data_IF_264151136992
#
_entry.id   IF_264151136992
#
_cell.length_a   1.000
_cell.length_b   1.000
_cell.length_c   1.000
_cell.angle_alpha   90.00
_cell.angle_beta   90.00
_cell.angle_gamma   90.00
#
_symmetry.space_group_name_H-M   'P 1'
#
loop_
_entity.id
_entity.type
_entity.pdbx_description
1 polymer ?
#
# COMPACT_ATOMS: atom_id res chain seq x y z
N UNK A 1 7.53 23.31 15.86
CA UNK A 1 7.25 21.72 15.17
C UNK A 1 6.63 20.80 17.11
N UNK A 2 5.49 20.43 16.63
CA UNK A 2 6.03 19.40 18.23
C UNK A 2 5.88 18.22 18.35
N UNK A 3 5.75 17.49 17.23
CA UNK A 3 6.17 16.05 16.96
C UNK A 3 6.01 15.58 15.60
N UNK A 4 6.32 14.43 14.66
CA UNK A 4 6.25 13.43 14.25
C UNK A 4 6.85 14.16 12.67
N UNK A 5 7.74 13.24 12.42
CA UNK A 5 8.06 13.49 10.53
C UNK A 5 9.67 13.43 10.85
N UNK A 6 9.81 14.04 11.78
CA UNK A 6 11.45 14.61 11.58
C UNK A 6 12.31 13.60 11.83
N UNK A 7 12.31 12.09 12.31
CA UNK A 7 12.69 10.89 12.12
C UNK A 7 12.90 10.58 10.32
N UNK A 8 11.99 10.51 9.85
CA UNK A 8 11.54 10.32 7.92
C UNK A 8 12.77 11.20 7.55
N UNK A 9 12.32 13.16 8.07
CA UNK A 9 13.21 13.75 7.25
C UNK A 9 14.33 13.67 7.22
N UNK A 10 15.08 13.24 8.84
CA UNK A 10 16.80 13.07 8.31
C UNK A 10 17.06 12.05 7.86
N UNK A 11 16.31 11.06 7.86
CA UNK A 11 17.11 9.60 7.32
C UNK A 11 16.48 9.67 5.83
N UNK A 12 16.04 10.29 5.19
CA UNK A 12 15.42 10.59 3.53
C UNK A 12 17.08 11.56 3.47
N UNK A 13 16.74 12.61 4.26
CA UNK A 13 18.29 14.08 4.50
C UNK A 13 19.51 13.18 4.11
N UNK A 14 19.61 12.73 4.85
CA UNK A 14 21.15 11.69 5.18
C UNK A 14 21.56 10.62 4.22
N UNK A 15 20.65 10.01 3.60
CA UNK A 15 21.07 8.84 3.05
C UNK A 15 20.91 9.39 1.28
N UNK A 16 19.93 10.46 1.26
CA UNK A 16 19.63 10.56 -0.21
C UNK A 16 20.89 12.15 -0.76
N UNK A 17 21.47 12.82 0.63
CA UNK A 17 23.05 13.68 0.71
C UNK A 17 24.47 12.97 0.69
N UNK A 18 24.27 11.71 0.52
CA UNK A 18 26.01 11.42 0.44
C UNK A 18 26.21 10.59 2.38
N UNK A 19 25.30 10.96 2.73
CA UNK A 19 25.25 10.06 4.22
C UNK A 19 25.34 8.91 4.43
N UNK A 20 25.37 8.34 5.61
CA UNK A 20 24.71 6.95 5.90
C UNK A 20 23.75 6.74 7.32
N UNK A 21 22.74 5.91 7.78
CA UNK A 21 22.18 5.46 8.93
C UNK A 21 22.87 4.27 9.60
N UNK A 22 23.38 3.97 10.59
CA UNK A 22 24.28 2.93 11.03
C UNK A 22 23.20 2.55 12.51
N UNK A 23 22.77 1.33 12.32
CA UNK A 23 23.02 0.92 13.67
C UNK A 23 24.12 0.46 14.70
N UNK A 24 24.15 0.79 15.94
CA UNK A 24 25.47 0.06 16.41
C UNK A 24 25.28 -0.98 17.29
N UNK A 25 25.30 -2.20 17.47
CA UNK A 25 24.84 -2.96 18.55
C UNK A 25 25.21 -3.44 20.06
N UNK A 26 26.65 -2.59 19.72
CA UNK A 26 27.17 -2.83 20.87
C UNK A 26 26.88 -1.48 21.74
N UNK A 27 26.57 -0.47 21.18
CA UNK A 27 25.95 0.60 21.80
C UNK A 27 24.45 0.82 22.22
N UNK A 28 24.20 1.04 23.70
CA UNK A 28 22.64 0.32 24.09
C UNK A 28 22.01 1.86 24.58
N UNK A 29 21.04 2.07 24.97
CA UNK A 29 20.24 2.81 25.38
C UNK A 29 18.87 2.45 25.59
N UNK A 30 18.17 2.81 26.59
CA UNK A 30 16.87 2.24 26.95
C UNK A 30 15.67 3.53 26.64
N UNK A 31 14.89 3.13 26.14
CA UNK A 31 13.78 4.19 25.88
C UNK A 31 12.73 3.19 26.78
N UNK A 32 11.85 4.32 27.51
CA UNK A 32 10.42 4.01 27.81
C UNK A 32 9.52 4.31 26.82
N UNK A 33 8.47 3.16 25.71
CA UNK A 33 7.88 3.17 25.25
C UNK A 33 6.30 3.56 25.92
N UNK A 34 5.65 4.68 25.56
CA UNK A 34 4.39 5.31 25.70
C UNK A 34 3.84 4.60 24.84
N UNK A 35 2.19 4.47 25.45
CA UNK A 35 0.94 4.11 24.13
C UNK A 35 0.55 5.48 23.41
N UNK A 36 0.59 6.43 24.00
CA UNK A 36 0.32 7.92 23.26
C UNK A 36 1.02 8.71 23.92
N UNK A 37 0.90 10.13 23.21
CA UNK A 37 1.36 11.63 23.00
C UNK A 37 1.16 12.39 24.89
N UNK A 38 1.90 12.35 25.38
CA UNK A 38 1.31 13.10 26.86
C UNK A 38 1.24 14.71 26.76
N UNK A 39 1.48 15.04 25.10
CA UNK A 39 1.07 16.84 25.09
C UNK A 39 0.55 16.93 23.48
N UNK A 40 -0.82 17.66 23.75
CA UNK A 40 -1.53 17.81 22.65
C UNK A 40 -1.24 18.35 21.41
N UNK A 41 -1.54 17.22 20.20
CA UNK A 41 -1.03 17.24 18.76
C UNK A 41 -1.83 18.10 17.75
N UNK A 42 -2.89 19.00 18.54
CA UNK A 42 -3.93 19.25 17.94
C UNK A 42 -3.22 20.90 17.51
N UNK A 43 -1.86 21.30 17.58
CA UNK A 43 -1.91 22.83 17.18
C UNK A 43 -2.43 23.64 18.20
N UNK A 44 -1.49 24.93 17.29
CA UNK A 44 -2.64 26.22 17.97
C UNK A 44 -3.87 26.30 17.72
N UNK A 45 -4.58 26.61 18.42
CA UNK A 45 -6.65 26.44 18.43
C UNK A 45 -7.16 25.11 18.42
N UNK A 46 -6.37 24.08 18.73
CA UNK A 46 -6.92 23.05 19.21
C UNK A 46 -7.59 21.60 17.91
N UNK A 47 -7.03 22.29 16.82
CA UNK A 47 -8.32 21.32 15.33
C UNK A 47 -6.81 21.18 14.32
N UNK A 48 -5.94 21.53 14.50
CA UNK A 48 -5.07 21.07 13.69
C UNK A 48 -4.28 19.49 13.26
N UNK A 49 -4.48 18.91 12.26
CA UNK A 49 -3.20 17.46 12.48
C UNK A 49 -1.65 17.94 12.25
N UNK A 50 -1.04 18.48 13.24
CA UNK A 50 0.10 18.95 13.49
C UNK A 50 1.51 17.79 12.55
N UNK A 51 1.01 16.26 13.16
CA UNK A 51 1.63 15.26 12.12
C UNK A 51 1.48 15.10 10.60
N UNK A 52 0.63 15.37 10.68
CA UNK A 52 0.09 15.70 8.80
C UNK A 52 0.90 16.47 8.39
N UNK A 53 0.55 17.51 8.61
CA UNK A 53 1.32 19.10 8.17
C UNK A 53 2.77 18.74 7.79
N UNK A 54 3.42 18.03 8.90
CA UNK A 54 5.19 17.91 9.27
C UNK A 54 5.43 16.38 8.13
N UNK A 55 4.66 15.70 7.83
CA UNK A 55 4.58 14.95 7.05
C UNK A 55 4.37 14.83 5.87
N UNK A 56 3.64 15.96 5.08
CA UNK A 56 3.29 16.49 4.13
C UNK A 56 4.60 17.81 3.59
N UNK A 57 5.18 18.00 4.54
CA UNK A 57 6.36 18.95 4.34
C UNK A 57 7.29 17.81 3.86
N UNK A 58 7.43 16.71 4.88
CA UNK A 58 8.71 16.08 3.99
C UNK A 58 8.37 15.19 2.65
N UNK A 59 6.96 14.98 2.50
CA UNK A 59 7.02 14.24 1.14
C UNK A 59 6.59 15.20 0.23
N UNK A 60 6.53 16.73 0.18
CA UNK A 60 6.77 17.60 -0.81
C UNK A 60 7.81 18.08 -0.84
N UNK A 61 9.26 17.61 -0.04
CA UNK A 61 10.57 18.04 -0.12
C UNK A 61 11.81 17.19 -0.83
N UNK A 62 11.35 15.58 -0.10
CA UNK A 62 11.76 14.52 -0.42
C UNK A 62 11.95 13.04 -1.25
N UNK A 63 10.12 13.18 -1.00
CA UNK A 63 9.66 12.22 -1.63
C UNK A 63 9.26 11.66 -3.70
N UNK A 64 10.06 13.48 -4.39
CA UNK A 64 9.28 13.37 -5.42
C UNK A 64 7.89 12.88 -5.64
N UNK A 65 8.25 12.13 -6.84
CA UNK A 65 6.82 11.84 -7.38
C UNK A 65 6.02 10.31 -6.29
N UNK A 66 6.67 9.78 -5.30
CA UNK A 66 6.46 8.80 -4.42
C UNK A 66 5.49 9.65 -3.53
N UNK A 67 5.65 10.47 -3.29
CA UNK A 67 4.43 11.24 -2.53
C UNK A 67 2.87 10.83 -3.14
N UNK A 68 2.42 10.59 -4.21
CA UNK A 68 1.36 9.77 -4.72
C UNK A 68 0.84 8.85 -3.74
N UNK A 69 1.40 8.11 -3.14
CA UNK A 69 1.43 6.76 -2.53
C UNK A 69 0.85 7.02 -0.34
N UNK A 70 1.97 8.40 -0.81
CA UNK A 70 1.42 9.08 0.75
C UNK A 70 -0.02 9.68 1.03
N UNK A 71 -0.33 10.39 -0.37
CA UNK A 71 -1.63 10.98 -0.43
C UNK A 71 -3.01 10.22 -0.47
N UNK A 72 -2.13 8.45 -1.17
CA UNK A 72 -3.30 7.86 -1.27
C UNK A 72 -3.61 7.14 0.29
N UNK A 73 -2.95 7.40 1.04
CA UNK A 73 -3.31 6.82 2.23
C UNK A 73 -3.78 7.93 2.93
N UNK A 74 -3.30 9.42 2.97
CA UNK A 74 -3.45 10.54 3.51
C UNK A 74 -4.35 11.23 2.28
N UNK A 75 -5.45 10.93 1.83
CA UNK A 75 -6.33 11.90 0.97
C UNK A 75 -7.00 12.82 1.54
N UNK A 76 -6.93 13.12 2.59
CA UNK A 76 -7.64 14.09 3.76
C UNK A 76 -6.59 15.19 3.00
N UNK A 77 -5.16 15.21 3.21
CA UNK A 77 -4.31 16.33 2.70
C UNK A 77 -3.93 16.78 2.04
N UNK A 78 -4.27 15.77 0.97
CA UNK A 78 -4.06 16.02 -0.26
C UNK A 78 -4.68 17.81 -0.82
N UNK A 79 -3.71 18.30 -1.33
CA UNK A 79 -3.79 19.92 -1.88
C UNK A 79 -4.21 20.79 -0.27
N UNK A 80 -4.32 20.64 0.84
CA UNK A 80 -3.78 21.16 2.09
C UNK A 80 -2.59 22.11 1.65
N UNK A 81 -2.88 23.51 2.95
CA UNK A 81 -1.57 24.20 2.87
C UNK A 81 -0.88 23.16 3.81
N UNK A 82 1.00 22.63 3.46
CA UNK A 82 1.54 22.71 4.09
C UNK A 82 2.93 23.62 4.71
N UNK A 83 2.48 24.87 4.68
CA UNK A 83 3.51 26.09 4.68
C UNK A 83 4.56 26.47 3.55
N UNK A 84 5.61 27.23 4.24
CA UNK A 84 7.03 27.54 3.25
C UNK A 84 7.91 26.08 3.66
N UNK A 85 8.27 25.46 2.62
CA UNK A 85 9.82 24.72 1.86
C UNK A 85 10.41 25.21 1.57
N UNK A 86 10.52 26.32 1.18
CA UNK A 86 11.66 26.51 -0.33
C UNK A 86 12.86 26.15 0.59
N UNK A 87 13.07 26.89 1.94
CA UNK A 87 14.88 26.92 2.49
C UNK A 87 15.21 25.13 2.49
N UNK A 88 14.11 24.52 2.81
CA UNK A 88 14.46 22.93 2.51
C UNK A 88 14.60 22.62 1.22
N UNK A 89 13.98 23.05 -0.08
CA UNK A 89 14.13 22.36 -1.12
C UNK A 89 15.60 22.86 -1.77
N UNK A 90 15.84 24.32 -1.30
CA UNK A 90 17.29 24.93 -2.08
C UNK A 90 18.34 24.22 -0.72
N UNK A 91 18.60 23.68 -0.05
CA UNK A 91 19.21 22.86 0.95
C UNK A 91 19.57 21.29 0.29
N UNK A 92 18.23 21.09 -0.51
CA UNK A 92 18.60 19.52 -1.23
C UNK A 92 18.98 19.84 -2.71
N UNK A 93 19.00 21.05 -3.30
CA UNK A 93 19.47 21.45 -4.32
C UNK A 93 21.08 21.64 -4.07
N UNK A 94 21.08 22.63 -3.29
CA UNK A 94 22.78 23.02 -2.60
C UNK A 94 23.33 21.75 -2.42
N UNK A 95 22.83 20.72 -1.60
CA UNK A 95 23.84 19.42 -1.35
C UNK A 95 24.20 18.53 -2.68
N UNK A 96 23.35 18.88 -4.07
CA UNK A 96 23.25 17.86 -4.67
C UNK A 96 22.64 16.58 -4.63
N UNK A 97 21.62 16.29 -3.41
CA UNK A 97 21.30 15.40 -2.82
C UNK A 97 20.57 14.07 -4.36
N UNK A 98 20.63 13.04 -4.20
CA UNK A 98 20.04 12.42 -5.05
C UNK A 98 18.50 12.58 -5.10
N UNK A 99 17.56 11.43 -6.05
CA UNK A 99 16.20 11.28 -6.00
C UNK A 99 15.55 10.34 -5.21
N UNK A 100 14.53 10.37 -4.88
CA UNK A 100 13.69 9.47 -3.49
C UNK A 100 13.84 8.01 -4.61
N UNK A 101 14.06 7.81 -6.10
CA UNK A 101 13.54 6.89 -6.89
C UNK A 101 15.25 6.01 -6.42
N UNK A 102 16.26 7.00 -6.34
CA UNK A 102 17.65 5.99 -6.17
C UNK A 102 17.98 6.45 -4.61
N UNK A 103 17.04 6.55 -3.30
CA UNK A 103 16.76 6.19 -2.35
C UNK A 103 15.97 4.59 -2.05
N UNK A 104 14.84 4.46 -2.99
CA UNK A 104 14.38 3.14 -3.04
C UNK A 104 15.51 1.83 -3.76
N UNK A 105 15.73 2.52 -5.34
CA UNK A 105 16.58 1.45 -5.85
C UNK A 105 18.57 1.11 -5.31
N UNK A 106 18.75 1.83 -4.03
CA UNK A 106 20.14 1.93 -3.61
C UNK A 106 20.09 1.43 -1.96
N UNK A 107 19.08 2.41 -1.08
CA UNK A 107 19.12 2.47 -0.27
C UNK A 107 18.14 1.12 0.79
N UNK A 108 16.55 1.42 -0.09
CA UNK A 108 15.99 -0.01 0.56
C UNK A 108 15.16 -0.55 -0.50
N UNK A 109 15.91 -1.41 -1.25
CA UNK A 109 15.22 -2.04 -2.82
C UNK A 109 14.50 -3.06 -2.59
N UNK A 110 14.71 -3.41 -1.39
CA UNK A 110 13.12 -4.90 -0.92
C UNK A 110 11.71 -4.23 -0.72
N UNK A 111 11.86 -2.91 -0.69
CA UNK A 111 10.59 -1.96 -0.73
C UNK A 111 9.84 -2.11 -1.86
N UNK A 112 8.52 -2.94 -2.23
CA UNK A 112 8.04 -2.78 -3.29
C UNK A 112 7.11 -1.73 -3.17
N UNK A 113 6.74 -1.41 -4.68
CA UNK A 113 6.36 -0.24 -5.22
C UNK A 113 4.99 -0.79 -5.87
N UNK A 114 3.82 -0.41 -5.59
CA UNK A 114 2.07 -0.72 -5.74
C UNK A 114 2.28 -0.56 -7.27
N UNK A 115 3.17 0.31 -8.11
CA UNK A 115 2.57 0.55 -9.50
C UNK A 115 3.93 0.52 -10.23
N UNK A 116 5.13 0.49 -9.53
CA UNK A 116 6.30 -0.46 -10.87
C UNK A 116 6.66 -1.59 -10.89
N UNK A 117 6.82 -2.14 -11.75
CA UNK A 117 7.35 -3.39 -12.14
C UNK A 117 6.24 -4.73 -11.61
N UNK A 118 5.05 -4.29 -11.99
CA UNK A 118 3.58 -4.83 -11.58
C UNK A 118 3.03 -5.09 -13.39
N UNK A 119 2.16 -6.24 -13.17
CA UNK A 119 1.08 -6.09 -14.56
C UNK A 119 -0.12 -5.69 -14.36
N UNK A 120 -0.52 -5.20 -13.46
CA UNK A 120 -1.90 -4.56 -12.83
C UNK A 120 -1.64 -3.88 -11.62
N UNK A 121 -2.27 -2.83 -11.56
CA UNK A 121 -2.76 -1.92 -10.14
C UNK A 121 -3.43 -1.10 -9.81
N UNK A 122 -3.79 -0.70 -9.04
CA UNK A 122 -5.38 0.34 -8.47
C UNK A 122 -6.32 -0.56 -7.85
N UNK A 123 -7.43 0.01 -8.46
CA UNK A 123 -8.73 -0.27 -7.38
C UNK A 123 -9.14 -1.84 -8.45
N UNK A 124 -8.92 -3.06 -7.64
CA UNK A 124 -9.90 -4.22 -8.64
C UNK A 124 -11.37 -4.70 -8.68
N UNK A 125 -12.21 -4.14 -9.68
CA UNK A 125 -13.60 -4.13 -9.46
C UNK A 125 -14.19 -5.12 -10.27
N UNK A 126 -14.91 -5.66 -9.55
CA UNK A 126 -16.02 -6.58 -10.57
C UNK A 126 -17.20 -5.45 -11.21
N UNK A 127 -16.97 -5.67 -12.42
CA UNK A 127 -17.76 -4.66 -13.24
C UNK A 127 -19.31 -5.32 -13.18
N UNK A 128 -19.71 -6.30 -12.72
CA UNK A 128 -21.57 -6.38 -12.72
C UNK A 128 -21.66 -6.51 -11.21
N UNK A 129 -21.08 -6.45 -10.35
CA UNK A 129 -21.86 -5.65 -8.61
C UNK A 129 -21.43 -4.16 -8.94
N UNK A 130 -20.43 -4.01 -9.36
CA UNK A 130 -19.55 -2.27 -9.02
C UNK A 130 -19.28 -2.42 -7.09
N UNK A 131 -18.31 -4.24 -6.92
CA UNK A 131 -17.67 -4.30 -5.77
C UNK A 131 -16.47 -4.12 -5.88
N UNK A 132 -15.10 -3.83 -5.01
CA UNK A 132 -14.01 -4.05 -5.56
C UNK A 132 -13.48 -4.65 -4.25
N UNK A 133 -12.08 -5.30 -3.93
CA UNK A 133 -11.53 -5.62 -3.29
C UNK A 133 -11.08 -4.49 -2.24
N UNK A 134 -11.20 -5.13 -1.17
CA UNK A 134 -10.84 -4.00 0.05
C UNK A 134 -10.57 -4.79 1.29
N UNK A 135 -9.63 -4.51 2.25
CA UNK A 135 -9.37 -4.45 3.23
C UNK A 135 -9.92 -4.32 4.45
N UNK A 136 -11.07 -3.38 4.07
CA UNK A 136 -12.26 -2.58 5.27
C UNK A 136 -11.72 -2.08 6.08
N UNK A 137 -10.01 -1.71 6.27
CA UNK A 137 -9.74 -0.94 6.98
C UNK A 137 -9.17 -1.37 8.10
N UNK A 138 -8.94 -2.59 8.43
CA UNK A 138 -8.73 -3.48 8.72
C UNK A 138 -6.96 -3.51 8.74
N UNK A 139 -6.42 -3.68 10.01
CA UNK A 139 -4.78 -3.52 10.07
C UNK A 139 -4.21 -4.84 9.87
N UNK A 140 -2.95 -4.83 8.87
CA UNK A 140 -2.05 -6.08 8.08
C UNK A 140 -1.14 -6.24 9.08
N UNK A 141 -1.33 -6.33 10.63
CA UNK A 141 -0.32 -6.65 11.28
C UNK A 141 -0.50 -8.05 11.30
N UNK A 142 -1.23 -8.83 10.94
CA UNK A 142 -1.61 -10.54 10.69
C UNK A 142 -1.85 -11.07 9.31
N UNK A 143 -2.74 -11.67 9.47
CA UNK A 143 -3.58 -12.68 8.03
C UNK A 143 -5.18 -12.04 8.60
N UNK A 144 -5.37 -11.15 7.46
CA UNK A 144 -6.86 -10.55 7.10
C UNK A 144 -7.18 -10.76 6.25
N UNK A 145 -9.02 -11.05 6.33
CA UNK A 145 -9.55 -11.92 5.19
C UNK A 145 -9.62 -10.56 3.61
N UNK A 146 -9.28 -10.92 3.11
CA UNK A 146 -9.92 -9.89 1.47
C UNK A 146 -11.61 -9.64 1.69
N UNK A 147 -11.62 -8.89 1.65
CA UNK A 147 -13.32 -8.33 1.40
C UNK A 147 -13.90 -7.27 0.12
N UNK A 148 -14.59 -7.79 -0.18
CA UNK A 148 -15.40 -7.16 -1.30
C UNK A 148 -16.04 -5.50 -0.77
N UNK A 149 -16.37 -4.85 -1.39
CA UNK A 149 -16.93 -3.26 -0.93
C UNK A 149 -17.46 -2.37 -2.01
N UNK A 150 -18.22 -1.39 -2.07
CA UNK A 150 -18.66 -0.37 -2.72
C UNK A 150 -17.53 0.51 -3.64
N UNK A 151 -17.21 0.46 -5.35
CA UNK A 151 -15.81 0.78 -5.03
C UNK A 151 -15.99 2.41 -5.01
N UNK A 152 -14.70 3.04 -4.44
CA UNK A 152 -14.11 4.28 -3.80
C UNK A 152 -13.70 5.18 -5.16
N UNK A 153 -13.34 4.94 -6.43
CA UNK A 153 -12.88 5.23 -7.20
C UNK A 153 -11.00 5.92 -6.71
N UNK A 154 -10.81 5.21 -6.49
CA UNK A 154 -9.45 5.83 -6.46
C UNK A 154 -9.03 6.76 -5.15
N UNK A 155 -10.05 6.99 -4.49
CA UNK A 155 -10.04 7.68 -3.55
C UNK A 155 -9.36 6.95 -1.94
N UNK A 156 -9.28 5.58 -1.80
CA UNK A 156 -9.26 4.62 -0.95
C UNK A 156 -7.65 3.68 -0.99
N UNK A 157 -7.07 3.91 -0.31
CA UNK A 157 -5.81 3.02 -0.59
C UNK A 157 -6.63 1.69 0.31
N UNK A 158 -7.57 1.20 0.95
CA UNK A 158 -8.03 0.17 1.61
C UNK A 158 -8.33 -0.58 0.34
N UNK A 159 -8.61 -0.14 -0.77
CA UNK A 159 -8.96 -0.89 -2.26
C UNK A 159 -7.66 -1.03 -3.58
N UNK A 160 -6.45 -0.78 -2.95
CA UNK A 160 -5.56 -0.23 -3.64
C UNK A 160 -4.67 -2.19 -3.93
N UNK A 161 -4.73 -2.57 -4.86
CA UNK A 161 -3.84 -3.98 -4.85
C UNK A 161 -3.04 -3.98 -6.08
N UNK A 162 -2.21 -5.05 -6.47
CA UNK A 162 -0.89 -4.74 -7.19
C UNK A 162 -1.33 -6.18 -7.48
N UNK A 163 -0.84 -6.57 -9.01
CA UNK A 163 -0.59 -7.88 -9.37
C UNK A 163 0.73 -7.83 -9.65
N UNK A 164 1.83 -8.22 -8.98
CA UNK A 164 3.14 -8.67 -9.26
C UNK A 164 4.07 -8.82 -10.42
N UNK A 165 5.06 -8.62 -10.90
CA UNK A 165 5.50 -9.78 -12.18
C UNK A 165 6.38 -10.54 -11.41
N UNK A 166 5.79 -11.29 -10.12
CA UNK A 166 6.03 -12.60 -9.88
C UNK A 166 4.78 -13.68 -9.72
N UNK A 167 3.61 -12.90 -10.40
CA UNK A 167 2.34 -13.39 -9.99
C UNK A 167 1.76 -13.52 -9.17
N UNK A 168 1.61 -12.35 -8.05
CA UNK A 168 1.44 -12.10 -6.47
C UNK A 168 0.33 -11.17 -6.54
N UNK A 169 -1.01 -11.39 -6.18
CA UNK A 169 -1.90 -10.67 -6.04
C UNK A 169 -1.84 -10.04 -4.81
N UNK A 170 -1.16 -8.94 -4.50
CA UNK A 170 -0.88 -8.20 -3.44
C UNK A 170 -1.09 -6.91 -2.91
N UNK A 171 -0.78 -6.47 -1.68
CA UNK A 171 -0.49 -5.00 -1.18
C UNK A 171 1.08 -5.18 -1.28
N UNK A 172 1.57 -4.01 -0.15
CA UNK A 172 3.05 -3.65 0.06
C UNK A 172 3.71 -4.89 0.65
N UNK A 173 3.05 -5.27 1.46
CA UNK A 173 3.78 -6.62 2.40
C UNK A 173 3.02 -7.50 2.79
N UNK A 174 1.87 -7.67 2.23
CA UNK A 174 0.96 -8.70 2.04
C UNK A 174 0.34 -9.17 0.82
N UNK A 175 -0.22 -10.68 0.71
CA UNK A 175 0.50 -11.26 -0.71
C UNK A 175 -1.33 -12.12 -0.63
N UNK A 176 -2.15 -12.06 -1.56
CA UNK A 176 -3.39 -13.43 -1.38
C UNK A 176 -2.97 -14.50 -1.35
N UNK A 177 -3.41 -15.47 -0.11
CA UNK A 177 -3.33 -16.58 -0.32
C UNK A 177 -4.81 -17.14 0.10
N UNK A 178 -4.80 -18.65 -0.03
CA UNK A 178 -6.17 -19.34 0.18
C UNK A 178 -5.91 -19.73 2.40
N UNK A 179 -7.31 -19.50 2.30
CA UNK A 179 -7.67 -19.90 3.83
C UNK A 179 -8.92 -20.65 3.94
N UNK A 180 -8.99 -22.03 4.69
CA UNK A 180 -9.52 -23.13 4.99
C UNK A 180 -9.91 -24.44 3.92
N UNK A 181 -10.37 -25.32 3.75
CA UNK A 181 -10.95 -26.41 2.93
C UNK A 181 -12.27 -26.81 2.77
N UNK A 182 -13.48 -25.84 2.32
CA UNK A 182 -14.32 -26.52 2.01
C UNK A 182 -14.46 -27.01 0.86
N UNK A 183 -15.27 -27.90 0.18
CA UNK A 183 -15.38 -29.15 -0.97
C UNK A 183 -15.14 -28.14 -1.80
N UNK A 184 -16.29 -26.81 -1.85
CA UNK A 184 -16.89 -26.42 -3.21
C UNK A 184 -16.32 -24.52 -3.25
N UNK A 185 -15.66 -24.13 -2.19
CA UNK A 185 -15.33 -22.90 -2.20
C UNK A 185 -14.62 -22.88 -0.68
N UNK A 186 -13.21 -21.55 -1.57
CA UNK A 186 -12.01 -21.60 -0.47
C UNK A 186 -12.26 -19.78 -0.26
N UNK A 187 -11.90 -19.52 0.88
CA UNK A 187 -11.37 -17.84 1.08
C UNK A 187 -10.09 -17.35 1.30
N UNK A 188 -9.87 -16.32 0.83
CA UNK A 188 -9.06 -15.29 0.45
C UNK A 188 -8.59 -14.69 1.70
N UNK A 189 -7.52 -14.42 2.29
CA UNK A 189 -6.96 -13.56 2.97
C UNK A 189 -5.77 -12.91 2.89
N UNK A 190 -5.20 -11.82 3.38
CA UNK A 190 -3.70 -11.89 3.16
C UNK A 190 -3.13 -11.97 4.05
N UNK A 191 -1.70 -12.68 3.88
CA UNK A 191 -0.52 -12.87 4.74
C UNK A 191 0.63 -12.02 4.08
N UNK A 192 1.61 -12.44 5.11
CA UNK A 192 2.77 -11.62 4.65
C UNK A 192 3.33 -12.43 3.56
N UNK A 193 3.80 -11.79 2.43
CA UNK A 193 4.85 -12.20 0.52
C UNK A 193 5.88 -12.76 1.20
N UNK A 194 5.71 -13.94 0.20
CA UNK A 194 6.97 -14.91 -0.01
C UNK A 194 6.81 -15.12 -1.57
N UNK A 195 7.96 -14.64 -2.10
CA UNK A 195 7.80 -15.17 -3.45
C UNK A 195 8.52 -16.41 -3.56
N UNK A 196 9.13 -17.32 -2.85
CA UNK A 196 9.06 -19.32 -3.30
C UNK A 196 7.74 -19.67 -2.88
N UNK A 197 6.28 -19.01 -1.84
CA UNK A 197 5.90 -19.50 -1.72
C UNK A 197 4.47 -19.73 -2.67
N UNK A 198 4.47 -21.02 -3.54
CA UNK A 198 3.04 -21.43 -4.50
C UNK A 198 2.21 -20.92 -4.32
N UNK A 199 1.79 -21.02 -2.84
CA UNK A 199 0.34 -20.58 -2.33
C UNK A 199 -0.20 -19.48 -3.28
N UNK A 200 0.94 -18.20 -2.84
CA UNK A 200 0.60 -16.99 -3.41
C UNK A 200 0.89 -16.48 -5.12
N UNK A 201 0.35 -17.64 -5.87
CA UNK A 201 0.72 -17.54 -7.58
C UNK A 201 -1.03 -17.39 -7.99
N UNK A 202 -1.32 -16.30 -8.71
CA UNK A 202 -2.13 -15.65 -9.05
C UNK A 202 -1.72 -15.17 -10.71
N UNK A 203 -2.87 -15.37 -11.60
CA UNK A 203 -3.04 -15.18 -13.07
C UNK A 203 -4.29 -14.14 -13.08
N UNK A 204 -4.00 -13.45 -14.20
CA UNK A 204 -5.11 -12.22 -14.60
C UNK A 204 -4.66 -12.05 -16.25
N UNK A 205 -5.79 -12.31 -17.04
CA UNK A 205 -5.61 -11.23 -17.98
C UNK A 205 -6.31 -10.46 -17.81
N UNK A 206 -6.49 -9.00 -18.72
CA UNK A 206 -7.13 -7.92 -19.19
C UNK A 206 -8.74 -8.48 -18.88
N UNK A 207 -9.29 -7.38 -18.73
CA UNK A 207 -11.06 -8.26 -18.27
C UNK A 207 -11.47 -9.54 -18.33
N UNK A 208 -10.60 -10.37 -17.62
CA UNK A 208 -10.65 -12.00 -17.10
C UNK A 208 -11.06 -12.14 -15.75
N UNK A 209 -10.93 -13.33 -15.78
CA UNK A 209 -10.94 -13.33 -13.99
C UNK A 209 -9.56 -13.53 -13.38
N UNK A 210 -9.42 -13.57 -12.11
CA UNK A 210 -8.47 -13.32 -11.58
C UNK A 210 -8.55 -15.19 -10.89
N UNK A 211 -7.73 -15.79 -11.18
CA UNK A 211 -7.22 -17.71 -11.06
C UNK A 211 -6.28 -17.60 -10.21
N UNK A 212 -6.66 -18.59 -9.04
CA UNK A 212 -5.36 -19.16 -7.84
C UNK A 212 -4.65 -19.78 -9.04
N UNK A 213 -3.35 -19.90 -8.85
CA UNK A 213 -2.64 -21.23 -9.92
C UNK A 213 -2.63 -21.91 -9.61
N UNK A 214 -2.31 -22.30 -7.93
CA UNK A 214 -2.52 -23.73 -7.51
C UNK A 214 -3.90 -24.54 -7.29
N UNK A 215 -4.74 -23.85 -6.67
CA UNK A 215 -6.48 -24.59 -7.02
C UNK A 215 -7.19 -24.41 -7.77
N UNK A 216 -6.71 -23.96 -9.23
CA UNK A 216 -7.77 -23.67 -10.27
C UNK A 216 -8.94 -22.76 -10.19
N UNK A 217 -8.96 -22.35 -9.29
CA UNK A 217 -10.18 -21.53 -8.62
C UNK A 217 -10.58 -20.54 -9.15
N UNK A 218 -11.00 -19.38 -9.34
CA UNK A 218 -11.74 -18.06 -10.06
C UNK A 218 -12.16 -16.96 -9.03
N UNK A 219 -11.58 -16.12 -8.20
CA UNK A 219 -12.33 -15.08 -7.76
C UNK A 219 -13.33 -14.97 -8.02
N UNK A 220 -14.69 -14.97 -7.01
CA UNK A 220 -16.19 -15.04 -7.80
C UNK A 220 -16.80 -13.87 -6.28
N UNK A 221 -18.09 -12.80 -7.04
CA UNK A 221 -18.49 -12.26 -6.14
C UNK A 221 -19.88 -12.73 -5.95
N UNK A 222 -20.08 -13.83 -6.67
CA UNK A 222 -21.82 -14.58 -6.61
C UNK A 222 -22.02 -14.26 -5.11
N UNK A 223 -23.45 -13.93 -4.85
CA UNK A 223 -24.21 -13.93 -3.97
C UNK A 223 -23.79 -13.00 -2.46
N UNK A 224 -22.82 -12.30 -2.85
CA UNK A 224 -21.67 -11.40 -1.89
C UNK A 224 -22.25 -10.15 -2.22
N UNK A 225 -22.50 -9.46 -0.88
CA UNK A 225 -22.67 -8.17 -0.76
C UNK A 225 -21.48 -7.35 0.12
N UNK A 226 -21.96 -6.11 0.03
CA UNK A 226 -20.82 -5.25 0.48
C UNK A 226 -20.06 -5.69 2.01
N UNK A 227 -19.26 -5.51 2.26
CA UNK A 227 -18.00 -6.33 3.58
C UNK A 227 -17.82 -7.53 3.74
N UNK A 228 -19.02 -8.38 2.97
CA UNK A 228 -18.51 -9.62 2.85
C UNK A 228 -17.26 -10.07 2.09
N UNK A 229 -16.66 -11.34 2.62
CA UNK A 229 -15.52 -12.15 2.39
C UNK A 229 -15.10 -12.38 1.08
N UNK A 230 -13.94 -12.22 -0.10
CA UNK A 230 -14.51 -13.01 -1.17
C UNK A 230 -14.04 -14.34 -1.54
N UNK A 231 -14.83 -15.13 -2.12
CA UNK A 231 -14.54 -16.11 -2.46
C UNK A 231 -13.93 -16.71 -3.80
N UNK A 232 -12.74 -17.57 -3.51
CA UNK A 232 -12.64 -18.83 -4.72
C UNK A 232 -13.68 -20.11 -4.85
N UNK A 233 -14.12 -19.77 -6.46
CA UNK A 233 -15.17 -21.11 -7.04
C UNK A 233 -15.13 -21.50 -8.05
N UNK A 234 -15.55 -22.36 -9.24
CA UNK A 234 -14.79 -23.29 -9.90
C UNK A 234 -15.15 -22.18 -10.94
N UNK A 235 -13.88 -22.29 -12.26
CA UNK A 235 -13.92 -21.31 -13.30
C UNK A 235 -14.96 -21.23 -14.23
N UNK A 236 -15.53 -20.14 -14.24
CA UNK A 236 -16.52 -20.72 -15.26
C UNK A 236 -16.65 -19.55 -16.61
N UNK A 237 -16.31 -20.07 -18.16
CA UNK A 237 -16.37 -19.08 -18.74
C UNK A 237 -16.97 -17.84 -18.75
N UNK A 238 -16.93 -16.61 -19.22
CA UNK A 238 -17.65 -15.73 -19.08
C UNK A 238 -18.44 -15.18 -18.27
N UNK A 239 -18.43 -15.95 -17.00
CA UNK A 239 -19.32 -15.60 -15.73
C UNK A 239 -19.23 -13.76 -15.44
N UNK A 240 -20.13 -12.96 -15.35
CA UNK A 240 -19.72 -11.96 -14.85
C UNK A 240 -19.52 -12.10 -13.30
N UNK A 241 -19.67 -12.47 -12.40
CA UNK A 241 -19.34 -12.49 -11.07
C UNK A 241 -17.82 -12.71 -10.99
N UNK A 242 -17.43 -13.37 -11.95
CA UNK A 242 -15.95 -14.04 -11.74
C UNK A 242 -15.03 -12.68 -13.01
N UNK A 243 -15.47 -12.08 -13.42
CA UNK A 243 -14.63 -10.95 -13.84
C UNK A 243 -14.46 -9.65 -13.40
N UNK A 244 -12.67 -8.95 -13.55
CA UNK A 244 -12.62 -8.40 -12.40
C UNK A 244 -11.54 -7.44 -13.36
N UNK A 245 -11.64 -6.16 -13.25
CA UNK A 245 -10.60 -5.06 -13.47
C UNK A 245 -9.90 -4.35 -13.67
N UNK A 246 -8.50 -4.23 -13.35
CA UNK A 246 -7.85 -3.35 -12.31
C UNK A 246 -7.98 -2.12 -12.86
N UNK A 247 -8.03 -1.05 -12.24
CA UNK A 247 -7.61 0.32 -12.71
C UNK A 247 -6.28 0.48 -13.74
N UNK A 248 -5.82 0.60 -13.81
CA UNK A 248 -4.38 0.36 -14.18
C UNK A 248 -3.78 -0.93 -14.54
N UNK A 249 -3.42 -0.62 -15.81
CA UNK A 249 -2.35 -2.15 -16.57
C UNK A 249 -1.53 -2.06 -17.24
N UNK A 250 -0.29 -2.25 -16.67
CA UNK A 250 1.38 -2.16 -17.26
C UNK A 250 0.91 -2.99 -18.81
N UNK A 251 1.39 -2.41 -19.70
CA UNK A 251 2.02 -3.22 -20.81
C UNK A 251 3.57 -3.78 -20.46
N UNK A 252 3.59 -4.60 -20.87
CA UNK A 252 5.05 -5.24 -21.04
C UNK A 252 5.99 -4.98 -21.99
#
# INVERSE_FOLDING_TARGET
MVWGGENLEISFRVWMCGGSLEFVPCSRVGHIFRPGHPYNMTGEKGKGDVHGRNSMRLAEVWMDDYKRFYYMHRHDLKGKDFGDVESRREIRKRLNCHSFKWYLENVFPEKFILDENVHAYGEVRNPSSSLCLDTLGKDEKGSIPVSIFSCQNGVSANQYFSLSKTDQLRREDTCSVTSGHNSDTMDVILSNCDYADKSQKWIHERNGSIVHLPSKLCLDVEGLSNNDQVKLRQCVPNKPSQRWVFEHYLTS
#
